data_IF_611114278230
#
_entry.id   IF_611114278230
#
_cell.length_a   1.000
_cell.length_b   1.000
_cell.length_c   1.000
_cell.angle_alpha   90.00
_cell.angle_beta   90.00
_cell.angle_gamma   90.00
#
_symmetry.space_group_name_H-M   'P 1'
#
loop_
_entity.id
_entity.type
_entity.pdbx_description
1 polymer ?
#
# COMPACT_ATOMS: atom_id res chain seq x y z
N UNK A 1 4.09 46.46 -12.23
CA UNK A 1 3.53 44.89 -12.32
C UNK A 1 4.14 43.94 -12.69
N UNK A 2 5.56 43.52 -13.73
CA UNK A 2 5.86 42.76 -14.01
C UNK A 2 6.72 41.86 -12.66
N UNK A 3 7.23 42.54 -11.60
CA UNK A 3 8.22 41.58 -10.60
C UNK A 3 7.33 40.52 -9.61
N UNK A 4 5.62 41.17 -9.33
CA UNK A 4 4.92 40.34 -8.94
C UNK A 4 4.47 38.78 -9.32
N UNK A 5 4.29 39.02 -11.33
CA UNK A 5 4.17 37.89 -12.04
C UNK A 5 5.33 36.78 -11.87
N UNK A 6 6.61 37.60 -11.53
CA UNK A 6 7.95 36.90 -11.19
C UNK A 6 7.87 35.86 -10.11
N UNK A 7 7.51 37.14 -8.88
CA UNK A 7 6.99 35.78 -7.94
C UNK A 7 5.93 34.85 -7.79
N UNK A 8 5.28 35.00 -8.35
CA UNK A 8 3.81 34.04 -8.66
C UNK A 8 4.07 33.03 -9.31
N UNK A 9 4.83 32.88 -10.37
CA UNK A 9 5.23 31.46 -10.73
C UNK A 9 6.16 30.93 -10.00
N UNK A 10 6.88 31.54 -9.49
CA UNK A 10 7.89 30.94 -8.71
C UNK A 10 7.21 30.28 -7.49
N UNK A 11 6.30 30.89 -6.69
CA UNK A 11 5.42 30.33 -6.32
C UNK A 11 4.63 28.97 -6.61
N UNK A 12 4.05 28.86 -7.29
CA UNK A 12 3.46 27.68 -8.27
C UNK A 12 4.55 26.74 -8.41
N UNK A 13 5.24 26.83 -9.13
CA UNK A 13 6.43 25.88 -9.29
C UNK A 13 6.92 25.13 -7.98
N UNK A 14 7.20 26.28 -6.71
CA UNK A 14 7.47 25.75 -5.27
C UNK A 14 6.16 24.54 -4.96
N UNK A 15 5.01 24.86 -4.96
CA UNK A 15 4.15 24.06 -4.75
C UNK A 15 3.82 22.91 -5.21
N UNK A 16 4.17 22.63 -6.97
CA UNK A 16 3.41 21.57 -7.79
C UNK A 16 5.03 20.46 -6.86
N UNK A 17 5.99 21.40 -6.87
CA UNK A 17 7.25 20.51 -6.49
C UNK A 17 6.82 19.87 -4.78
N UNK A 18 6.31 20.49 -4.19
CA UNK A 18 6.20 20.23 -2.94
C UNK A 18 5.09 19.04 -2.84
N UNK A 19 3.99 19.11 -3.64
CA UNK A 19 2.63 17.91 -3.84
C UNK A 19 3.37 17.11 -3.95
N UNK A 20 4.38 17.19 -5.43
CA UNK A 20 4.78 15.64 -5.95
C UNK A 20 5.73 15.09 -4.80
N UNK A 21 6.60 15.77 -4.27
CA UNK A 21 7.70 15.11 -2.94
C UNK A 21 6.92 14.36 -1.98
N UNK A 22 5.91 14.82 -1.79
CA UNK A 22 5.07 14.61 -1.03
C UNK A 22 4.40 13.44 -0.87
N UNK A 23 3.66 13.03 -2.60
CA UNK A 23 2.89 11.83 -3.03
C UNK A 23 4.03 11.05 -3.05
N UNK A 24 5.25 11.42 -3.67
CA UNK A 24 6.16 10.73 -3.58
C UNK A 24 6.50 9.66 -2.04
N UNK A 25 6.66 10.51 -1.11
CA UNK A 25 7.38 10.43 0.27
C UNK A 25 6.35 9.35 1.00
N UNK A 26 5.31 9.56 0.55
CA UNK A 26 3.46 8.39 0.79
C UNK A 26 3.80 7.50 0.88
N UNK A 27 3.94 7.29 -1.10
CA UNK A 27 4.49 6.07 -1.47
C UNK A 27 5.59 5.05 -1.06
N UNK A 28 6.72 6.22 -0.86
CA UNK A 28 7.52 4.91 -0.64
C UNK A 28 8.01 4.53 0.96
N UNK A 29 6.99 5.82 1.82
CA UNK A 29 6.56 4.74 3.29
C UNK A 29 5.54 4.25 3.60
N UNK A 30 4.69 3.70 2.41
CA UNK A 30 3.67 2.71 2.27
C UNK A 30 4.35 1.69 2.15
N UNK A 31 5.36 1.51 0.91
CA UNK A 31 6.02 0.58 0.68
C UNK A 31 6.91 -0.14 1.42
N UNK A 32 8.10 0.79 2.00
CA UNK A 32 8.64 0.72 3.18
C UNK A 32 8.31 -0.20 4.56
N UNK A 33 6.64 0.29 5.42
CA UNK A 33 5.70 -0.12 6.03
C UNK A 33 5.49 -1.47 5.47
N UNK A 34 5.43 -1.80 4.56
CA UNK A 34 4.35 -3.17 4.40
C UNK A 34 5.76 -3.94 4.10
N UNK A 35 7.25 -3.77 3.58
CA UNK A 35 8.42 -4.78 3.93
C UNK A 35 8.78 -4.93 5.31
N UNK A 36 8.64 -4.00 5.96
CA UNK A 36 8.52 -4.06 7.46
C UNK A 36 7.85 -4.67 8.00
N UNK A 37 6.73 -4.63 8.19
CA UNK A 37 6.08 -5.74 8.52
C UNK A 37 5.70 -7.07 7.66
N UNK A 38 6.24 -7.22 6.71
CA UNK A 38 6.42 -8.67 5.83
C UNK A 38 7.75 -9.36 6.68
N UNK A 39 8.95 -9.00 6.51
CA UNK A 39 10.14 -8.54 7.46
C UNK A 39 9.68 -9.14 9.08
N UNK A 40 9.23 -8.45 9.74
CA UNK A 40 8.46 -8.43 10.93
C UNK A 40 8.40 -9.31 11.29
N UNK A 41 6.68 -9.94 10.27
CA UNK A 41 6.09 -11.37 10.72
C UNK A 41 7.58 -12.40 10.67
N UNK A 42 8.03 -12.34 9.51
CA UNK A 42 9.10 -13.44 9.17
C UNK A 42 9.82 -13.71 10.48
N UNK A 43 10.39 -12.72 11.18
CA UNK A 43 10.95 -12.97 12.30
C UNK A 43 10.52 -13.17 13.10
N UNK A 44 9.11 -12.54 13.32
CA UNK A 44 8.26 -12.97 14.25
C UNK A 44 8.16 -14.59 14.72
N UNK A 45 7.90 -15.10 13.60
CA UNK A 45 7.91 -16.56 12.98
C UNK A 45 9.01 -17.28 13.58
N UNK A 46 9.91 -16.89 12.47
CA UNK A 46 11.03 -17.59 12.98
C UNK A 46 11.78 -17.56 14.13
N UNK A 47 11.15 -16.94 15.54
CA UNK A 47 11.43 -16.77 16.65
C UNK A 47 10.45 -17.55 17.40
N UNK A 48 9.34 -17.69 16.94
CA UNK A 48 8.39 -18.89 17.73
C UNK A 48 8.54 -19.95 17.97
N UNK A 49 8.93 -20.89 19.21
CA UNK A 49 9.16 -22.20 19.37
C UNK A 49 7.72 -22.37 19.00
N UNK A 50 7.66 -22.82 17.90
CA UNK A 50 6.35 -24.13 17.40
C UNK A 50 6.68 -24.71 16.41
N UNK A 51 5.94 -26.29 16.11
CA UNK A 51 6.10 -27.21 15.75
C UNK A 51 6.49 -26.54 14.08
N UNK A 52 7.28 -27.23 13.31
CA UNK A 52 7.61 -26.99 12.17
C UNK A 52 6.49 -26.43 11.02
N UNK A 53 5.92 -27.38 10.80
CA UNK A 53 4.44 -27.34 10.12
C UNK A 53 3.86 -25.84 10.27
N UNK A 54 3.54 -25.42 11.34
CA UNK A 54 2.67 -24.40 11.95
C UNK A 54 3.25 -23.21 11.57
N UNK A 55 4.75 -23.19 11.76
CA UNK A 55 5.84 -22.09 11.01
C UNK A 55 5.36 -21.87 9.66
N UNK A 56 5.40 -23.29 9.17
CA UNK A 56 5.24 -22.87 7.54
C UNK A 56 3.60 -22.19 7.13
N UNK A 57 2.88 -22.28 7.82
CA UNK A 57 1.60 -21.78 7.53
C UNK A 57 1.57 -20.86 7.56
N UNK A 58 1.86 -19.92 8.66
CA UNK A 58 2.20 -18.71 9.08
C UNK A 58 3.41 -17.56 8.09
N UNK A 59 4.36 -18.19 7.90
CA UNK A 59 5.21 -17.91 6.38
C UNK A 59 4.04 -17.77 4.74
N UNK A 60 3.39 -18.83 4.68
CA UNK A 60 2.68 -18.58 3.43
C UNK A 60 1.75 -17.88 3.74
N UNK A 61 0.96 -17.53 4.88
CA UNK A 61 0.27 -16.51 4.78
C UNK A 61 0.64 -15.08 5.33
N UNK A 62 2.04 -14.91 5.16
CA UNK A 62 2.18 -13.55 5.17
C UNK A 62 2.89 -13.15 4.06
N UNK A 63 2.92 -14.14 2.68
CA UNK A 63 3.43 -14.23 1.41
C UNK A 63 1.69 -13.83 0.80
N UNK A 64 0.82 -14.62 1.40
CA UNK A 64 -0.70 -14.39 0.50
C UNK A 64 -1.49 -13.25 1.02
N UNK A 65 -1.71 -12.55 2.24
CA UNK A 65 -1.87 -11.68 2.94
C UNK A 65 -1.97 -10.48 2.05
N UNK A 66 -0.60 -9.90 1.34
CA UNK A 66 -0.68 -8.85 0.64
C UNK A 66 -1.64 -8.92 -0.91
N UNK A 67 -1.39 -10.34 -1.49
CA UNK A 67 -2.59 -9.89 -2.74
C UNK A 67 -4.16 -10.72 -2.12
N UNK A 68 -4.38 -11.10 -0.92
CA UNK A 68 -5.83 -11.61 -0.51
C UNK A 68 -6.63 -10.12 -0.90
N UNK A 69 -6.60 -8.70 -0.57
CA UNK A 69 -6.95 -7.97 -0.89
C UNK A 69 -7.54 -7.20 -2.11
N UNK A 70 -6.66 -7.54 -3.16
CA UNK A 70 -6.73 -7.69 -4.61
C UNK A 70 -7.86 -9.06 -5.24
N UNK A 71 -7.60 -9.97 -4.36
CA UNK A 71 -7.82 -11.21 -5.07
C UNK A 71 -9.39 -11.20 -4.51
N UNK A 72 -9.63 -10.15 -3.40
CA UNK A 72 -11.01 -10.55 -2.29
C UNK A 72 -11.61 -9.33 -3.23
N UNK A 73 -11.38 -8.47 -3.90
CA UNK A 73 -11.84 -7.44 -4.82
C UNK A 73 -12.41 -7.99 -6.24
N UNK A 74 -11.31 -9.00 -6.99
CA UNK A 74 -11.68 -9.47 -8.04
C UNK A 74 -12.91 -10.86 -7.61
N UNK A 75 -12.98 -11.19 -6.82
CA UNK A 75 -13.71 -12.54 -6.41
C UNK A 75 -14.94 -12.09 -5.58
N UNK A 76 -15.23 -10.85 -5.11
CA UNK A 76 -16.65 -10.60 -4.88
C UNK A 76 -17.04 -9.62 -5.08
N UNK A 77 -16.30 -8.76 -5.01
CA UNK A 77 -16.49 -7.22 -5.94
C UNK A 77 -17.34 -7.66 -6.90
N UNK A 78 -16.51 -8.33 -8.15
CA UNK A 78 -17.05 -8.46 -9.57
C UNK A 78 -18.49 -9.47 -9.42
N UNK A 79 -18.99 -9.88 -7.98
CA UNK A 79 -20.37 -10.79 -8.47
C UNK A 79 -21.56 -9.91 -7.58
N UNK A 80 -20.50 -8.24 -6.80
CA UNK A 80 -21.74 -7.26 -6.90
C UNK A 80 -22.95 -6.56 -7.86
N UNK A 81 -22.54 -6.77 -9.36
CA UNK A 81 -22.55 -6.01 -10.27
C UNK A 81 -23.52 -6.55 -11.05
N UNK A 82 -24.10 -8.22 -10.82
CA UNK A 82 -24.82 -8.91 -11.71
C UNK A 82 -26.28 -8.77 -10.84
N UNK A 83 -26.44 -8.71 -9.90
CA UNK A 83 -27.98 -8.71 -8.75
C UNK A 83 -28.55 -7.72 -8.52
N UNK A 84 -28.03 -6.43 -9.13
CA UNK A 84 -28.92 -5.28 -9.67
C UNK A 84 -29.44 -5.04 -10.53
N UNK A 85 -29.65 -6.13 -11.79
CA UNK A 85 -30.44 -5.85 -12.81
C UNK A 85 -31.89 -6.48 -12.82
N UNK A 86 -32.19 -7.02 -11.54
CA UNK A 86 -33.32 -7.90 -11.56
C UNK A 86 -34.56 -7.38 -10.53
N UNK A 87 -34.24 -6.23 -9.92
CA UNK A 87 -35.52 -5.73 -8.96
C UNK A 87 -35.84 -4.39 -10.00
#
# INVERSE_FOLDING_TARGET
MHAVLAGQHNLLALSDRAVFLSGIGILISMAVASVVLFVGALVSILRARMDGGMKLVWVVFAFVAPFLGSLLWFLIGRRSLTTYQHA
#
